data_IF_022525099276
#
_entry.id   IF_022525099276
#
_cell.length_a   1.000
_cell.length_b   1.000
_cell.length_c   1.000
_cell.angle_alpha   90.00
_cell.angle_beta   90.00
_cell.angle_gamma   90.00
#
_symmetry.space_group_name_H-M   'P 1'
#
loop_
_entity.id
_entity.type
_entity.pdbx_description
1 polymer ?
#
# COMPACT_ATOMS: atom_id res chain seq x y z
N UNK A 1 -37.03 -39.13 -12.64
CA UNK A 1 -36.74 -40.57 -12.19
C UNK A 1 -36.00 -40.64 -10.65
N UNK A 2 -35.59 -40.18 -10.02
CA UNK A 2 -35.07 -40.13 -8.71
C UNK A 2 -36.12 -39.21 -7.96
N UNK A 3 -37.23 -38.82 -8.27
CA UNK A 3 -38.26 -38.14 -7.46
C UNK A 3 -39.63 -39.33 -7.33
N UNK A 4 -39.35 -40.04 -8.21
CA UNK A 4 -40.06 -41.61 -8.07
C UNK A 4 -39.49 -42.83 -7.76
N UNK A 5 -38.17 -42.85 -7.72
CA UNK A 5 -37.32 -43.92 -6.97
C UNK A 5 -37.69 -44.07 -5.16
N UNK A 6 -37.85 -42.44 -4.90
CA UNK A 6 -37.84 -42.36 -3.61
C UNK A 6 -38.83 -42.27 -2.70
N UNK A 7 -40.07 -42.55 -3.59
CA UNK A 7 -41.59 -42.47 -2.84
C UNK A 7 -41.79 -44.08 -2.24
N UNK A 8 -41.13 -45.39 -2.09
CA UNK A 8 -41.41 -46.36 -1.39
C UNK A 8 -40.29 -46.64 -0.81
N UNK A 9 -39.71 -46.42 -0.37
CA UNK A 9 -38.32 -47.17 0.14
C UNK A 9 -38.56 -46.61 1.86
N UNK A 10 -38.97 -48.09 2.93
CA UNK A 10 -38.69 -47.60 4.24
C UNK A 10 -37.92 -47.31 5.00
N UNK A 11 -36.29 -47.47 3.81
CA UNK A 11 -34.71 -47.03 4.68
C UNK A 11 -34.22 -45.62 4.76
N UNK A 12 -34.27 -45.13 6.11
CA UNK A 12 -34.02 -43.58 6.25
C UNK A 12 -32.70 -42.98 5.77
N UNK A 13 -31.76 -44.15 5.42
CA UNK A 13 -30.61 -43.81 4.72
C UNK A 13 -30.39 -43.80 3.27
N UNK A 14 -31.52 -44.48 3.13
CA UNK A 14 -31.65 -44.71 1.50
C UNK A 14 -32.23 -43.32 0.77
N UNK A 15 -33.36 -43.22 1.54
CA UNK A 15 -33.69 -42.17 1.55
C UNK A 15 -33.12 -40.34 1.63
N UNK A 16 -32.64 -40.28 2.47
CA UNK A 16 -31.69 -39.34 2.77
C UNK A 16 -30.75 -39.15 1.69
N UNK A 17 -29.59 -40.29 1.68
CA UNK A 17 -28.95 -40.42 0.25
C UNK A 17 -29.69 -39.99 -1.17
N UNK A 18 -30.62 -40.30 -1.56
CA UNK A 18 -31.44 -39.83 -3.01
C UNK A 18 -32.20 -38.42 -2.44
N UNK A 19 -32.06 -38.45 -1.34
CA UNK A 19 -32.67 -36.36 -1.25
C UNK A 19 -31.43 -36.05 -1.91
N UNK A 20 -30.23 -35.71 -0.81
CA UNK A 20 -29.10 -35.26 -1.54
C UNK A 20 -28.49 -35.22 -3.05
N UNK A 21 -28.84 -36.67 -3.48
CA UNK A 21 -28.42 -37.03 -4.76
C UNK A 21 -29.18 -36.14 -5.88
N UNK A 22 -30.43 -35.54 -5.83
CA UNK A 22 -31.83 -34.94 -6.04
C UNK A 22 -31.56 -33.70 -5.65
N UNK A 23 -30.50 -33.48 -4.82
CA UNK A 23 -29.94 -31.68 -4.77
C UNK A 23 -28.80 -31.44 -5.75
N UNK A 24 -27.84 -32.17 -5.31
CA UNK A 24 -26.94 -31.89 -6.02
C UNK A 24 -27.44 -32.33 -7.52
N UNK A 25 -28.27 -32.79 -8.13
CA UNK A 25 -28.48 -32.77 -9.63
C UNK A 25 -29.26 -31.82 -10.17
N UNK A 26 -30.00 -31.35 -9.06
CA UNK A 26 -30.63 -29.86 -9.14
C UNK A 26 -30.01 -28.96 -9.63
N UNK A 27 -28.69 -28.96 -8.30
CA UNK A 27 -27.71 -28.10 -8.24
C UNK A 27 -26.73 -27.57 -9.76
N UNK A 28 -26.54 -28.83 -10.24
CA UNK A 28 -25.96 -28.82 -11.26
C UNK A 28 -26.38 -28.48 -13.09
N UNK A 29 -27.79 -28.98 -12.74
CA UNK A 29 -28.80 -28.75 -13.97
C UNK A 29 -29.04 -27.04 -13.56
N UNK A 30 -29.17 -26.60 -12.49
CA UNK A 30 -29.48 -24.78 -12.39
C UNK A 30 -27.37 -24.39 -13.01
N UNK A 31 -26.75 -24.71 -12.46
CA UNK A 31 -25.46 -24.62 -12.66
C UNK A 31 -25.30 -24.27 -14.21
N UNK A 32 -26.00 -25.47 -15.04
CA UNK A 32 -25.32 -25.64 -16.28
C UNK A 32 -26.50 -24.41 -17.30
N UNK A 33 -27.53 -23.85 -16.56
CA UNK A 33 -28.43 -23.16 -17.56
C UNK A 33 -27.59 -21.63 -18.14
N UNK A 34 -28.20 -21.34 -18.95
CA UNK A 34 -27.73 -19.66 -19.05
C UNK A 34 -28.77 -18.81 -18.91
N UNK A 35 -29.04 -17.37 -18.46
CA UNK A 35 -29.65 -16.58 -17.67
C UNK A 35 -29.24 -15.46 -18.44
N UNK A 36 -30.30 -14.28 -18.55
CA UNK A 36 -30.59 -13.15 -18.73
C UNK A 36 -30.23 -12.22 -17.62
N UNK A 37 -30.17 -12.63 -16.53
CA UNK A 37 -29.70 -11.73 -15.32
C UNK A 37 -29.25 -12.24 -13.93
N UNK A 38 -27.70 -12.24 -13.95
CA UNK A 38 -27.94 -12.58 -12.82
C UNK A 38 -27.82 -11.25 -11.42
N UNK A 39 -27.91 -11.21 -10.11
CA UNK A 39 -27.59 -10.52 -9.10
C UNK A 39 -27.45 -11.30 -7.83
N UNK A 40 -26.15 -10.96 -7.39
CA UNK A 40 -25.70 -11.67 -5.81
C UNK A 40 -24.72 -10.73 -5.36
N UNK A 41 -24.46 -11.42 -4.08
CA UNK A 41 -23.52 -10.42 -3.45
C UNK A 41 -22.78 -12.27 -3.53
N UNK A 42 -20.95 -11.92 -3.94
CA UNK A 42 -20.56 -12.88 -4.08
C UNK A 42 -19.90 -13.12 -3.01
N UNK A 43 -19.24 -14.31 -2.71
CA UNK A 43 -18.55 -14.89 -1.63
C UNK A 43 -16.85 -14.47 -1.82
N UNK A 44 -16.01 -13.75 -0.48
CA UNK A 44 -14.41 -13.08 -0.88
C UNK A 44 -13.96 -14.36 0.12
N UNK A 45 -13.14 -14.44 -0.48
CA UNK A 45 -12.22 -16.04 -0.45
C UNK A 45 -11.04 -15.23 -1.13
N UNK A 46 -9.71 -14.65 -0.67
CA UNK A 46 -8.14 -14.51 -1.58
C UNK A 46 -8.03 -15.81 -1.40
N UNK A 47 -6.66 -15.87 -2.55
CA UNK A 47 -6.00 -17.55 -3.07
C UNK A 47 -5.46 -17.72 -2.62
N UNK A 48 -4.55 -16.98 -1.14
CA UNK A 48 -3.99 -17.83 -0.39
C UNK A 48 -4.94 -18.32 0.64
N UNK A 49 -6.17 -17.81 0.99
CA UNK A 49 -6.99 -18.78 2.18
C UNK A 49 -8.16 -19.79 1.38
N UNK A 50 -7.83 -20.30 0.38
CA UNK A 50 -8.24 -20.86 -0.48
C UNK A 50 -7.84 -22.45 -0.44
N UNK A 51 -8.25 -23.97 0.30
CA UNK A 51 -8.05 -25.03 0.02
C UNK A 51 -7.39 -25.84 -1.06
N UNK A 52 -6.54 -26.61 -1.02
CA UNK A 52 -6.06 -26.67 -2.02
C UNK A 52 -6.96 -27.56 -3.77
N UNK A 53 -8.23 -27.78 -3.57
CA UNK A 53 -9.29 -28.61 -4.71
C UNK A 53 -9.52 -27.35 -4.76
N UNK A 54 -10.02 -26.14 -3.88
CA UNK A 54 -10.26 -24.78 -4.76
C UNK A 54 -9.72 -24.12 -5.75
N UNK A 55 -8.09 -23.83 -4.99
CA UNK A 55 -7.24 -23.21 -5.51
C UNK A 55 -6.85 -23.70 -6.70
N UNK A 56 -6.66 -25.19 -7.14
CA UNK A 56 -6.44 -26.31 -8.78
C UNK A 56 -7.70 -25.53 -9.43
N UNK A 57 -9.01 -25.69 -9.07
CA UNK A 57 -10.10 -25.24 -9.54
C UNK A 57 -10.13 -23.98 -10.10
N UNK A 58 -9.60 -23.12 -9.52
CA UNK A 58 -9.50 -21.46 -9.68
C UNK A 58 -8.58 -21.76 -10.86
N UNK A 59 -7.64 -22.22 -10.52
CA UNK A 59 -6.08 -21.96 -11.30
C UNK A 59 -6.82 -22.30 -13.10
N UNK A 60 -7.05 -23.87 -12.95
CA UNK A 60 -7.50 -24.22 -14.18
C UNK A 60 -8.31 -23.88 -14.82
N UNK A 61 -9.47 -23.34 -14.06
CA UNK A 61 -10.71 -23.53 -15.01
C UNK A 61 -10.81 -21.35 -15.05
N UNK A 62 -10.72 -20.52 -14.34
CA UNK A 62 -10.25 -19.22 -14.04
C UNK A 62 -9.20 -18.66 -13.77
N UNK A 63 -8.29 -18.46 -14.54
CA UNK A 63 -6.54 -18.10 -14.51
C UNK A 63 -6.21 -16.77 -14.02
N UNK A 64 -7.12 -16.53 -14.97
CA UNK A 64 -6.89 -14.72 -15.24
C UNK A 64 -7.83 -13.80 -14.39
N UNK A 65 -8.72 -14.77 -13.10
CA UNK A 65 -10.09 -14.26 -12.26
C UNK A 65 -9.52 -14.93 -10.52
N UNK A 66 -8.49 -15.65 -10.87
CA UNK A 66 -8.18 -16.53 -9.71
C UNK A 66 -7.59 -15.61 -8.12
N UNK A 67 -7.33 -14.92 -8.20
CA UNK A 67 -7.19 -13.81 -7.13
C UNK A 67 -7.88 -13.42 -5.89
N UNK A 68 -9.00 -14.18 -6.17
CA UNK A 68 -10.28 -14.11 -5.37
C UNK A 68 -10.99 -14.55 -6.14
N UNK A 69 -12.14 -15.88 -4.73
CA UNK A 69 -13.13 -16.11 -5.35
C UNK A 69 -14.04 -15.04 -5.77
N UNK A 70 -14.60 -14.14 -5.36
CA UNK A 70 -15.21 -12.97 -6.06
C UNK A 70 -15.18 -13.04 -7.23
N UNK A 71 -13.77 -12.74 -7.95
CA UNK A 71 -14.23 -12.65 -9.27
C UNK A 71 -13.76 -13.84 -10.11
N UNK A 72 -13.59 -14.89 -9.29
CA UNK A 72 -14.19 -15.94 -10.00
C UNK A 72 -15.69 -16.46 -10.01
N UNK A 73 -16.47 -15.96 -9.51
CA UNK A 73 -17.89 -15.74 -9.66
C UNK A 73 -18.43 -14.82 -10.17
N UNK A 74 -17.48 -13.62 -10.95
CA UNK A 74 -17.87 -12.94 -11.92
C UNK A 74 -17.77 -13.58 -13.04
N UNK A 75 -16.57 -14.04 -13.29
CA UNK A 75 -16.17 -14.69 -14.66
C UNK A 75 -17.15 -15.50 -15.00
N UNK A 76 -17.16 -16.32 -13.44
CA UNK A 76 -18.41 -18.12 -14.25
C UNK A 76 -20.25 -17.34 -14.58
N UNK A 77 -20.62 -16.27 -13.66
CA UNK A 77 -21.58 -15.57 -14.16
C UNK A 77 -21.89 -14.90 -15.20
N UNK A 78 -20.59 -14.49 -16.00
CA UNK A 78 -20.90 -13.89 -17.43
C UNK A 78 -20.94 -14.91 -18.17
N UNK A 79 -20.12 -15.98 -18.34
CA UNK A 79 -19.92 -17.21 -19.08
C UNK A 79 -21.26 -17.89 -19.01
N UNK A 80 -21.90 -17.61 -18.17
CA UNK A 80 -23.26 -18.11 -17.84
C UNK A 80 -24.50 -17.51 -18.27
N UNK A 81 -23.91 -15.92 -18.67
CA UNK A 81 -25.27 -15.47 -19.33
C UNK A 81 -25.68 -15.93 -20.71
N UNK A 82 -26.31 -15.64 -21.13
CA UNK A 82 -27.27 -15.51 -22.75
C UNK A 82 -26.38 -14.50 -23.18
N UNK A 83 -26.31 -14.35 -24.50
CA UNK A 83 -25.84 -13.24 -25.53
C UNK A 83 -26.90 -11.72 -24.94
N UNK A 84 -26.26 -10.58 -24.54
CA UNK A 84 -26.80 -9.90 -24.17
C UNK A 84 -27.49 -9.97 -22.47
N UNK A 85 -27.34 -11.40 -22.15
CA UNK A 85 -27.53 -11.14 -20.55
C UNK A 85 -26.41 -10.15 -19.33
N UNK A 86 -26.85 -9.76 -18.27
CA UNK A 86 -26.31 -8.97 -17.57
C UNK A 86 -26.16 -9.92 -16.19
N UNK A 87 -24.78 -9.05 -15.98
CA UNK A 87 -24.39 -9.58 -14.18
C UNK A 87 -24.63 -8.25 -13.41
N UNK A 88 -25.31 -8.12 -12.36
CA UNK A 88 -25.09 -7.06 -11.62
C UNK A 88 -25.03 -7.78 -9.66
N UNK A 89 -23.34 -7.28 -9.25
CA UNK A 89 -22.91 -7.78 -8.51
C UNK A 89 -22.26 -6.73 -7.22
N UNK A 90 -22.43 -7.30 -6.18
CA UNK A 90 -21.38 -6.31 -4.96
C UNK A 90 -20.52 -7.33 -4.82
N UNK A 91 -19.52 -6.79 -5.54
CA UNK A 91 -18.10 -7.57 -5.18
C UNK A 91 -16.88 -6.06 -4.66
N UNK A 92 -15.71 -6.98 -4.23
CA UNK A 92 -14.40 -6.48 -4.16
C UNK A 92 -14.01 -5.11 -5.10
N UNK A 93 -13.84 -3.96 -4.84
CA UNK A 93 -13.11 -2.94 -5.67
C UNK A 93 -11.86 -3.20 -6.32
N UNK A 94 -11.01 -4.37 -5.56
CA UNK A 94 -9.35 -3.71 -5.47
C UNK A 94 -9.05 -4.58 -7.50
N UNK A 95 -10.16 -5.29 -7.97
CA UNK A 95 -9.15 -5.73 -8.85
C UNK A 95 -9.52 -5.19 -10.42
N UNK A 96 -10.42 -3.74 -10.02
CA UNK A 96 -10.12 -2.91 -11.11
C UNK A 96 -8.73 -2.38 -11.08
N UNK A 97 -8.07 -1.81 -10.55
CA UNK A 97 -6.63 -1.44 -10.52
C UNK A 97 -5.14 -2.08 -9.79
N UNK A 98 -5.34 -3.39 -8.89
CA UNK A 98 -3.96 -4.30 -8.98
C UNK A 98 -4.04 -5.02 -9.95
N UNK A 99 -2.21 -4.78 -10.40
CA UNK A 99 -1.13 -5.41 -11.21
C UNK A 99 -1.53 -6.90 -11.87
N UNK A 100 -1.56 -7.67 -10.43
CA UNK A 100 -2.32 -8.68 -10.58
C UNK A 100 -3.42 -9.54 -11.58
N UNK A 101 -4.18 -8.25 -11.49
CA UNK A 101 -5.62 -8.78 -12.64
C UNK A 101 -5.60 -8.21 -14.07
N UNK A 102 -4.76 -7.19 -14.72
CA UNK A 102 -4.72 -6.75 -15.54
C UNK A 102 -5.08 -7.63 -16.73
N UNK A 103 -4.76 -8.73 -17.15
CA UNK A 103 -5.04 -10.02 -18.02
C UNK A 103 -6.67 -9.99 -18.07
N UNK A 104 -7.53 -9.85 -16.45
CA UNK A 104 -8.59 -10.13 -16.43
C UNK A 104 -9.15 -8.61 -17.00
N UNK A 105 -8.99 -7.64 -16.80
CA UNK A 105 -9.41 -6.51 -16.89
C UNK A 105 -9.36 -6.03 -18.87
N UNK A 106 -8.06 -6.51 -19.29
CA UNK A 106 -8.30 -6.58 -20.47
C UNK A 106 -9.21 -7.43 -20.78
N UNK A 107 -9.29 -8.62 -20.86
CA UNK A 107 -10.26 -9.79 -21.27
C UNK A 107 -11.48 -9.02 -21.52
N UNK A 108 -12.57 -8.78 -20.04
CA UNK A 108 -13.53 -8.22 -19.93
C UNK A 108 -13.70 -6.79 -20.58
N UNK A 109 -12.81 -5.97 -20.72
CA UNK A 109 -12.80 -4.39 -21.56
C UNK A 109 -12.75 -5.04 -22.95
N UNK A 110 -12.69 -5.87 -23.05
CA UNK A 110 -12.62 -6.34 -24.85
C UNK A 110 -13.91 -7.05 -25.02
N UNK A 111 -14.23 -7.72 -24.25
CA UNK A 111 -15.71 -9.18 -24.55
C UNK A 111 -16.77 -8.91 -23.95
N UNK A 112 -16.83 -7.91 -22.70
CA UNK A 112 -18.15 -7.78 -22.00
C UNK A 112 -18.31 -5.86 -21.62
N UNK A 113 -19.64 -5.75 -21.85
CA UNK A 113 -20.45 -4.36 -21.61
C UNK A 113 -20.37 -3.99 -20.53
N UNK A 114 -19.07 -3.11 -19.82
CA UNK A 114 -19.21 -2.68 -18.52
C UNK A 114 -20.71 -1.39 -18.70
N UNK A 115 -21.58 -1.36 -18.11
CA UNK A 115 -22.64 -0.85 -17.68
C UNK A 115 -22.39 0.75 -16.42
N UNK A 116 -22.57 0.15 -15.34
CA UNK A 116 -21.72 0.80 -14.01
C UNK A 116 -21.26 0.49 -13.47
N UNK A 117 -20.72 0.96 -12.83
CA UNK A 117 -19.39 0.62 -11.55
C UNK A 117 -19.92 1.81 -10.58
N UNK A 118 -20.44 1.43 -9.10
CA UNK A 118 -20.52 1.90 -8.31
C UNK A 118 -19.66 2.04 -6.85
N UNK A 119 -18.68 2.73 -6.74
CA UNK A 119 -17.23 2.71 -5.39
C UNK A 119 -17.88 3.01 -4.02
N UNK A 120 -18.00 1.83 -3.55
CA UNK A 120 -18.22 2.18 -2.07
C UNK A 120 -17.71 2.13 -1.24
N UNK A 121 -16.41 1.91 -1.59
CA UNK A 121 -15.24 1.68 -0.78
C UNK A 121 -15.27 0.60 0.80
N UNK A 122 -14.75 1.46 1.97
CA UNK A 122 -14.65 0.45 3.16
C UNK A 122 -16.24 1.16 3.71
N UNK A 123 -16.97 -0.11 4.72
CA UNK A 123 -17.78 0.69 5.74
C UNK A 123 -18.99 0.43 4.80
N UNK A 124 -19.22 -0.35 3.64
CA UNK A 124 -20.27 -0.18 2.76
C UNK A 124 -21.30 -1.20 3.02
N UNK A 125 -21.04 -2.16 4.52
CA UNK A 125 -22.48 -2.29 4.91
C UNK A 125 -22.28 -2.44 6.52
N UNK A 126 -24.12 -2.52 6.65
CA UNK A 126 -23.99 -2.24 8.56
C UNK A 126 -23.53 -3.02 8.87
N UNK A 127 -22.59 -4.39 8.74
CA UNK A 127 -22.13 -5.78 9.48
C UNK A 127 -20.70 -5.35 9.57
N UNK A 128 -20.46 -6.87 10.77
CA UNK A 128 -19.19 -6.83 10.64
C UNK A 128 -18.01 -6.54 9.36
N UNK A 129 -18.27 -6.96 8.33
CA UNK A 129 -17.51 -6.96 7.01
C UNK A 129 -17.35 -5.64 6.65
N UNK A 130 -17.56 -4.20 7.38
CA UNK A 130 -17.05 -3.38 7.46
C UNK A 130 -15.60 -2.35 6.60
N UNK A 131 -14.78 -3.91 7.01
CA UNK A 131 -13.22 -3.06 6.48
C UNK A 131 -13.08 -3.76 4.90
N UNK A 132 -14.10 -4.37 3.94
CA UNK A 132 -13.74 -4.43 2.59
C UNK A 132 -14.25 -3.65 1.80
N UNK A 133 -13.40 -3.27 0.94
CA UNK A 133 -13.21 -2.07 -0.21
C UNK A 133 -14.28 -2.79 -1.45
N UNK A 134 -15.53 -2.38 -1.39
CA UNK A 134 -16.62 -2.94 -2.10
C UNK A 134 -17.04 -2.11 -3.25
N UNK A 135 -17.49 -2.46 -4.44
CA UNK A 135 -18.75 -1.95 -5.47
C UNK A 135 -19.91 -2.46 -5.36
N UNK A 136 -20.40 -1.59 -6.27
CA UNK A 136 -21.56 -2.22 -7.19
C UNK A 136 -20.97 -2.07 -8.46
N UNK A 137 -21.57 -3.71 -9.60
CA UNK A 137 -21.19 -3.13 -10.32
C UNK A 137 -22.38 -4.28 -10.87
N UNK A 138 -22.38 -3.47 -12.80
CA UNK A 138 -23.36 -4.03 -13.84
C UNK A 138 -22.91 -4.63 -15.02
N UNK A 139 -21.96 -5.57 -15.19
CA UNK A 139 -21.82 -5.98 -16.92
C UNK A 139 -22.68 -6.43 -17.37
N UNK A 140 -22.82 -6.65 -19.12
CA UNK A 140 -23.68 -6.94 -20.11
C UNK A 140 -22.79 -8.30 -21.11
N UNK A 141 -22.72 -9.18 -21.38
CA UNK A 141 -22.45 -10.22 -21.88
C UNK A 141 -22.84 -9.43 -23.62
N UNK A 142 -22.24 -8.18 -23.94
CA UNK A 142 -22.55 -8.13 -25.69
C UNK A 142 -21.50 -7.59 -26.20
N UNK A 143 -21.36 -7.39 -27.02
CA UNK A 143 -20.72 -6.61 -28.03
C UNK A 143 -20.52 -5.64 -27.80
N UNK A 144 -19.08 -5.04 -27.68
CA UNK A 144 -18.70 -3.98 -27.49
C UNK A 144 -18.76 -2.70 -28.72
N UNK A 145 -19.54 -1.72 -28.45
CA UNK A 145 -19.72 -0.57 -29.62
C UNK A 145 -18.47 0.12 -29.15
N UNK A 146 -17.92 0.92 -30.27
CA UNK A 146 -16.42 1.67 -30.43
C UNK A 146 -16.66 2.99 -29.20
N UNK A 147 -18.22 3.56 -28.93
CA UNK A 147 -18.26 4.82 -28.12
C UNK A 147 -18.91 4.43 -26.73
N UNK A 148 -19.17 3.12 -26.43
CA UNK A 148 -19.57 2.31 -25.02
C UNK A 148 -18.73 3.36 -24.24
N UNK A 149 -19.52 4.01 -23.67
CA UNK A 149 -19.12 4.61 -21.99
C UNK A 149 -19.95 3.66 -20.82
N UNK A 150 -18.63 3.89 -19.54
CA UNK A 150 -18.95 3.43 -18.87
C UNK A 150 -19.25 4.56 -17.66
N UNK A 151 -20.96 3.82 -17.19
CA UNK A 151 -21.23 5.18 -15.87
C UNK A 151 -20.23 4.71 -14.94
N UNK A 152 -19.85 5.93 -13.97
CA UNK A 152 -18.76 5.53 -12.55
C UNK A 152 -19.20 6.49 -11.54
N UNK A 153 -19.68 5.85 -10.58
CA UNK A 153 -19.63 7.18 -9.36
C UNK A 153 -19.05 6.34 -8.20
N UNK A 154 -18.27 7.40 -7.77
CA UNK A 154 -17.40 7.05 -6.30
C UNK A 154 -17.45 7.56 -4.80
N UNK A 155 -18.78 7.04 -4.23
CA UNK A 155 -18.44 7.52 -2.15
C UNK A 155 -18.15 6.89 -1.75
N UNK A 156 -16.73 6.28 -1.61
CA UNK A 156 -15.78 5.74 -1.17
C UNK A 156 -15.43 6.45 0.39
N UNK A 157 -15.67 7.75 0.38
CA UNK A 157 -15.41 8.90 1.46
C UNK A 157 -16.66 8.81 2.46
N UNK A 158 -17.54 8.36 1.95
CA UNK A 158 -18.75 8.60 3.08
C UNK A 158 -18.54 7.45 3.79
N UNK A 159 -18.65 8.27 5.54
CA UNK A 159 -18.22 7.72 6.59
C UNK A 159 -19.23 6.26 7.22
N UNK A 160 -20.38 5.84 6.62
CA UNK A 160 -21.30 4.80 6.95
C UNK A 160 -21.73 4.51 5.92
N UNK A 161 -22.36 3.22 5.95
CA UNK A 161 -23.59 2.57 4.85
C UNK A 161 -24.88 3.41 4.57
N UNK A 162 -25.50 4.25 5.36
CA UNK A 162 -26.14 5.10 6.03
C UNK A 162 -25.92 6.48 4.69
N UNK A 163 -24.84 7.09 4.65
CA UNK A 163 -24.17 8.11 4.44
C UNK A 163 -23.79 7.32 2.48
N UNK A 164 -23.58 6.49 2.52
CA UNK A 164 -23.00 5.92 1.22
C UNK A 164 -24.47 5.89 0.14
N UNK A 165 -25.27 5.45 1.09
CA UNK A 165 -27.17 5.49 0.11
C UNK A 165 -27.44 6.75 0.01
N UNK A 166 -27.06 7.84 0.63
CA UNK A 166 -27.81 9.18 0.51
C UNK A 166 -26.93 10.03 -0.73
N UNK A 167 -25.11 9.52 -0.77
CA UNK A 167 -24.46 9.86 -1.50
C UNK A 167 -24.53 9.14 -3.04
N UNK A 168 -24.89 7.84 -3.15
CA UNK A 168 -25.04 7.51 -4.30
C UNK A 168 -26.27 8.10 -4.93
N UNK A 169 -27.03 8.94 -4.45
CA UNK A 169 -28.73 9.52 -5.00
C UNK A 169 -27.85 10.98 -5.56
N UNK A 170 -27.13 11.59 -4.80
CA UNK A 170 -26.30 12.80 -5.34
C UNK A 170 -24.92 12.93 -5.52
N UNK A 171 -24.47 11.75 -5.74
CA UNK A 171 -22.87 12.40 -6.94
C UNK A 171 -23.18 12.33 -7.75
N UNK A 172 -22.48 12.65 -8.87
CA UNK A 172 -22.24 13.30 -10.04
C UNK A 172 -21.56 11.99 -10.88
N UNK A 173 -22.66 11.15 -11.87
CA UNK A 173 -21.99 10.33 -12.48
C UNK A 173 -21.26 10.67 -13.62
N UNK A 174 -19.77 9.89 -13.18
CA UNK A 174 -18.66 9.98 -14.72
C UNK A 174 -18.74 9.35 -15.69
N UNK A 175 -18.57 9.55 -16.67
CA UNK A 175 -18.71 8.66 -17.98
C UNK A 175 -17.17 8.75 -18.49
N UNK A 176 -16.72 7.50 -18.54
CA UNK A 176 -15.63 7.29 -19.28
C UNK A 176 -15.68 6.28 -20.46
N UNK A 177 -14.81 6.29 -21.63
CA UNK A 177 -14.85 5.41 -22.74
C UNK A 177 -14.55 3.88 -22.44
N UNK A 178 -14.97 3.18 -22.44
CA UNK A 178 -14.37 1.95 -22.42
C UNK A 178 -13.21 1.15 -22.80
N UNK A 179 -13.12 1.55 -24.37
CA UNK A 179 -12.42 1.36 -25.12
C UNK A 179 -10.38 2.36 -24.92
N UNK A 180 -11.24 3.08 -23.89
CA UNK A 180 -9.94 4.06 -23.57
C UNK A 180 -8.75 3.85 -22.27
N UNK A 181 -9.99 2.75 -21.58
CA UNK A 181 -9.19 2.26 -20.20
C UNK A 181 -8.47 1.32 -20.79
N UNK A 182 -8.30 0.09 -21.96
CA UNK A 182 -7.17 -0.41 -21.90
C UNK A 182 -5.69 0.55 -22.19
N UNK A 183 -5.99 1.78 -22.76
CA UNK A 183 -4.64 2.68 -22.51
C UNK A 183 -4.39 3.06 -21.50
N UNK A 184 -5.01 2.51 -20.16
CA UNK A 184 -4.40 3.27 -18.99
C UNK A 184 -3.42 2.02 -18.23
N UNK A 185 -2.41 2.38 -17.42
CA UNK A 185 -1.63 1.51 -17.01
C UNK A 185 -1.98 0.16 -16.29
N UNK A 186 -1.84 -0.85 -16.96
CA UNK A 186 -2.36 -2.14 -16.73
C UNK A 186 -4.12 -2.39 -16.88
N UNK A 187 -4.34 -1.47 -17.24
CA UNK A 187 -6.00 -1.42 -18.36
C UNK A 187 -6.62 -1.20 -16.84
N UNK A 188 -6.19 -0.60 -16.29
CA UNK A 188 -6.87 -0.14 -15.00
C UNK A 188 -8.35 0.88 -14.89
N UNK A 189 -9.52 0.79 -14.20
CA UNK A 189 -10.41 1.49 -14.61
C UNK A 189 -10.89 2.67 -13.52
N UNK A 190 -10.38 3.66 -14.06
CA UNK A 190 -10.28 5.31 -13.66
C UNK A 190 -11.63 6.35 -14.32
N UNK A 191 -12.07 6.50 -13.17
CA UNK A 191 -12.92 7.50 -13.50
C UNK A 191 -12.22 9.17 -13.13
N UNK A 192 -12.12 9.85 -14.32
CA UNK A 192 -11.07 11.01 -13.60
C UNK A 192 -10.25 11.06 -15.01
N UNK A 193 -9.59 12.28 -15.59
CA UNK A 193 -8.66 12.62 -15.84
C UNK A 193 -7.37 11.77 -15.63
N UNK A 194 -6.71 11.23 -16.46
CA UNK A 194 -5.28 10.62 -15.77
C UNK A 194 -4.78 11.71 -16.31
N UNK A 195 -3.44 12.07 -15.34
CA UNK A 195 -2.71 12.77 -15.60
C UNK A 195 -1.99 13.27 -16.87
N UNK A 196 -1.82 13.95 -17.71
CA UNK A 196 -0.89 14.22 -18.53
C UNK A 196 0.45 13.86 -18.54
N UNK A 197 0.94 13.33 -19.47
CA UNK A 197 2.51 12.89 -18.72
C UNK A 197 3.41 11.61 -19.17
N UNK A 198 4.57 11.43 -19.36
CA UNK A 198 4.72 9.88 -19.18
C UNK A 198 4.85 9.04 -18.04
N UNK A 199 4.99 8.04 -17.44
CA UNK A 199 4.65 7.20 -16.75
C UNK A 199 5.69 7.40 -15.61
N UNK A 200 5.92 7.74 -13.76
CA UNK A 200 7.03 7.67 -13.49
C UNK A 200 7.98 6.72 -13.50
N UNK A 201 7.15 5.65 -13.57
CA UNK A 201 8.18 3.95 -13.76
C UNK A 201 9.23 4.31 -15.07
N UNK A 202 9.19 5.19 -15.88
CA UNK A 202 10.36 5.27 -16.96
C UNK A 202 11.07 5.76 -16.13
N UNK A 203 11.40 6.80 -15.23
CA UNK A 203 12.21 7.70 -14.63
C UNK A 203 12.72 7.06 -13.20
N UNK A 204 12.18 6.23 -12.61
CA UNK A 204 12.10 5.57 -11.54
C UNK A 204 11.55 3.94 -10.90
N UNK A 205 11.95 3.16 -10.19
CA UNK A 205 11.63 1.59 -10.06
C UNK A 205 10.92 2.35 -8.52
N UNK A 206 10.21 1.11 -7.71
CA UNK A 206 9.77 0.83 -6.10
C UNK A 206 10.06 -0.27 -5.97
N UNK A 207 10.79 0.15 -4.47
CA UNK A 207 11.46 -1.12 -3.71
C UNK A 207 10.26 -1.63 -2.90
N UNK A 208 10.40 -2.91 -2.54
CA UNK A 208 9.57 -3.01 -1.52
C UNK A 208 10.38 -3.43 -0.15
N UNK A 209 10.25 -3.06 0.92
CA UNK A 209 10.99 -3.29 2.07
C UNK A 209 11.51 -4.91 2.62
N UNK A 210 12.30 -4.59 3.39
CA UNK A 210 12.39 -5.74 4.60
C UNK A 210 11.08 -6.31 5.36
N UNK A 211 10.71 -7.74 5.46
CA UNK A 211 9.88 -8.01 6.54
C UNK A 211 10.68 -8.91 7.08
N UNK A 212 10.19 -8.62 8.66
CA UNK A 212 11.57 -9.56 9.54
C UNK A 212 10.70 -10.60 9.82
N UNK A 213 8.81 -10.51 10.42
CA UNK A 213 8.98 -11.68 10.66
C UNK A 213 8.34 -11.50 11.65
N UNK A 214 9.71 -10.92 12.61
CA UNK A 214 9.97 -11.05 14.31
C UNK A 214 10.61 -9.18 14.64
N UNK A 215 9.96 -8.47 14.76
CA UNK A 215 10.37 -7.30 15.03
C UNK A 215 10.90 -7.03 15.94
N UNK A 216 10.35 -7.40 17.15
CA UNK A 216 10.89 -7.87 18.57
C UNK A 216 11.86 -8.34 18.87
N UNK A 217 12.82 -9.38 17.97
CA UNK A 217 13.62 -10.09 18.38
C UNK A 217 15.03 -9.22 17.23
N UNK A 218 14.52 -9.05 16.22
CA UNK A 218 15.59 -8.35 15.39
C UNK A 218 15.64 -6.68 14.97
N UNK A 219 14.70 -6.29 15.82
CA UNK A 219 14.85 -4.42 15.87
C UNK A 219 15.14 -4.00 17.09
N UNK A 220 15.77 -2.59 17.03
CA UNK A 220 15.36 -1.87 18.24
C UNK A 220 15.30 -0.42 17.77
N UNK A 221 15.13 0.58 18.81
CA UNK A 221 15.43 1.95 18.68
C UNK A 221 16.91 2.03 18.58
N UNK A 222 17.36 2.81 17.71
CA UNK A 222 19.25 3.41 18.05
C UNK A 222 19.65 3.58 19.21
N UNK A 223 18.48 4.27 19.71
CA UNK A 223 19.01 4.33 21.55
C UNK A 223 19.39 3.11 22.68
N UNK A 224 18.49 1.98 22.19
CA UNK A 224 18.69 1.15 23.14
C UNK A 224 20.56 0.01 22.57
N UNK A 225 21.31 0.89 21.86
CA UNK A 225 22.35 0.03 21.80
C UNK A 225 23.73 1.37 21.63
N UNK A 226 24.63 1.15 22.19
CA UNK A 226 26.09 2.34 22.66
C UNK A 226 26.14 2.35 21.35
N UNK A 227 26.29 1.69 20.40
CA UNK A 227 26.65 2.10 18.52
C UNK A 227 26.24 1.37 17.82
N UNK A 228 25.78 2.35 16.67
CA UNK A 228 25.42 1.69 15.10
C UNK A 228 26.61 1.32 14.66
N UNK A 229 27.12 0.75 13.85
CA UNK A 229 28.05 0.28 13.77
C UNK A 229 27.96 -0.06 11.88
N UNK A 230 26.81 -0.23 11.43
CA UNK A 230 26.48 -0.15 10.23
C UNK A 230 27.29 -1.48 9.80
N UNK A 231 27.50 -2.55 10.81
CA UNK A 231 28.03 -4.03 9.84
C UNK A 231 26.94 -4.89 11.14
N UNK A 232 26.93 -4.59 12.21
CA UNK A 232 25.89 -5.58 13.40
C UNK A 232 24.21 -4.78 13.46
N UNK A 233 24.32 -3.73 13.46
CA UNK A 233 23.11 -2.70 13.66
C UNK A 233 23.15 -1.80 12.08
N UNK A 234 21.79 -2.06 11.21
CA UNK A 234 21.97 -1.20 10.35
C UNK A 234 20.54 -0.37 10.83
N UNK A 235 20.94 1.08 10.66
CA UNK A 235 19.52 2.16 10.39
C UNK A 235 18.53 1.32 10.07
N UNK A 236 17.21 1.48 10.27
CA UNK A 236 16.53 1.21 9.12
C UNK A 236 15.00 2.02 8.89
N UNK A 237 14.80 2.45 7.88
CA UNK A 237 13.85 3.59 7.74
C UNK A 237 12.21 2.84 7.63
N UNK A 238 11.45 3.53 8.53
CA UNK A 238 10.04 3.22 9.01
C UNK A 238 9.15 4.12 7.98
N UNK A 239 8.28 3.80 8.60
CA UNK A 239 6.94 4.83 8.64
C UNK A 239 6.91 6.12 9.61
N UNK A 240 6.49 7.23 8.93
CA UNK A 240 6.25 8.60 9.45
C UNK A 240 5.12 9.67 9.16
N UNK A 241 4.70 10.08 10.28
CA UNK A 241 3.46 10.85 10.04
C UNK A 241 3.16 12.09 9.18
N UNK A 242 4.46 12.71 8.53
CA UNK A 242 4.27 13.77 7.94
C UNK A 242 5.34 13.63 6.80
N UNK A 243 5.38 14.19 5.55
CA UNK A 243 6.31 14.74 4.43
C UNK A 243 7.20 15.67 4.84
N UNK A 244 8.11 15.25 4.81
CA UNK A 244 9.71 16.35 5.78
C UNK A 244 11.03 15.38 4.97
N UNK A 245 12.30 16.30 4.50
CA UNK A 245 12.83 15.72 3.87
C UNK A 245 13.76 14.53 4.70
N UNK A 246 13.88 14.68 5.82
CA UNK A 246 14.35 13.71 7.19
C UNK A 246 13.84 13.33 8.33
N UNK A 247 13.32 11.93 8.05
CA UNK A 247 12.30 11.30 9.11
C UNK A 247 12.31 10.12 9.15
N UNK A 248 11.70 9.16 9.95
CA UNK A 248 11.71 8.05 9.93
C UNK A 248 12.87 6.67 10.17
N UNK A 249 13.81 7.69 10.40
CA UNK A 249 15.10 6.59 10.95
C UNK A 249 15.14 6.05 12.60
N UNK A 250 14.10 6.01 13.28
CA UNK A 250 14.58 5.72 14.61
C UNK A 250 14.74 4.53 15.28
N UNK A 251 14.42 3.36 13.90
CA UNK A 251 14.69 1.56 14.42
C UNK A 251 15.89 1.55 13.66
N UNK A 252 16.54 1.03 14.07
CA UNK A 252 17.51 0.36 13.86
C UNK A 252 17.41 -1.43 13.95
N UNK A 253 18.01 -2.18 13.20
CA UNK A 253 17.45 -3.69 12.53
C UNK A 253 19.07 -4.64 12.78
N UNK A 254 18.88 -6.01 13.99
CA UNK A 254 20.24 -6.58 13.69
C UNK A 254 20.63 -7.49 12.43
N UNK A 255 21.51 -7.10 11.52
CA UNK A 255 22.00 -7.40 10.43
C UNK A 255 23.21 -8.29 10.35
N UNK A 256 23.90 -8.20 10.82
CA UNK A 256 25.27 -8.96 10.93
C UNK A 256 25.54 -9.22 9.32
N UNK A 257 26.05 -7.86 9.12
CA UNK A 257 26.89 -7.93 7.65
C UNK A 257 25.39 -8.82 6.61
N UNK A 258 24.34 -8.95 7.15
CA UNK A 258 23.76 -9.60 6.43
C UNK A 258 24.07 -11.57 5.86
N UNK A 259 24.55 -11.52 7.13
CA UNK A 259 24.33 -13.35 7.05
C UNK A 259 24.35 -13.88 8.25
N UNK A 260 23.45 -13.11 9.29
CA UNK A 260 23.45 -13.13 10.23
C UNK A 260 21.86 -14.11 10.61
N UNK A 261 21.39 -13.90 11.49
CA UNK A 261 19.77 -14.91 12.17
C UNK A 261 18.80 -14.52 11.46
N UNK A 262 18.64 -13.21 10.95
CA UNK A 262 17.67 -12.70 10.04
C UNK A 262 17.41 -13.48 8.99
N UNK A 263 18.34 -13.05 8.46
CA UNK A 263 18.50 -13.59 6.65
C UNK A 263 18.38 -15.09 6.57
N UNK A 264 18.36 -15.92 7.89
CA UNK A 264 18.49 -17.24 7.87
C UNK A 264 16.95 -17.48 8.21
N UNK A 265 16.56 -16.76 8.64
CA UNK A 265 14.84 -16.71 9.19
C UNK A 265 13.81 -17.04 8.16
N UNK A 266 13.23 -18.36 8.36
CA UNK A 266 11.84 -18.58 7.43
C UNK A 266 10.60 -17.49 7.24
N UNK A 267 10.90 -17.06 8.43
CA UNK A 267 9.79 -15.86 8.22
C UNK A 267 10.33 -14.85 7.87
N UNK A 268 10.98 -14.40 7.86
CA UNK A 268 11.56 -13.40 6.94
C UNK A 268 11.62 -13.06 5.63
N UNK A 269 11.34 -12.03 4.94
CA UNK A 269 12.18 -11.47 3.94
C UNK A 269 12.91 -10.12 3.22
N UNK A 270 13.97 -10.61 3.09
CA UNK A 270 14.99 -9.99 2.46
C UNK A 270 14.90 -9.56 1.45
N UNK A 271 14.69 -8.36 1.12
CA UNK A 271 14.64 -7.37 -0.14
C UNK A 271 14.70 -5.36 -0.11
N UNK A 272 14.69 -5.19 -1.54
CA UNK A 272 14.85 -3.60 -1.43
C UNK A 272 16.30 -3.66 -0.96
N UNK A 273 17.34 -4.48 -0.85
CA UNK A 273 18.68 -4.45 -0.87
C UNK A 273 19.35 -2.94 -1.69
N UNK A 274 18.49 -2.90 -3.19
CA UNK A 274 19.43 -1.33 -3.85
C UNK A 274 19.60 -0.18 -3.12
N UNK A 275 18.37 -0.47 -1.78
CA UNK A 275 18.21 1.28 -1.78
C UNK A 275 19.61 1.51 -0.18
N UNK A 276 20.42 0.54 0.50
CA UNK A 276 21.81 0.75 0.58
C UNK A 276 22.57 1.44 -0.17
N UNK A 277 22.66 1.15 -1.84
CA UNK A 277 23.71 1.87 -2.59
C UNK A 277 23.54 3.10 -3.13
N UNK A 278 21.71 3.47 -3.18
CA UNK A 278 21.65 4.65 -3.61
C UNK A 278 20.37 5.25 -3.24
N UNK A 279 20.44 6.93 -2.85
CA UNK A 279 19.82 7.73 -2.90
C UNK A 279 18.40 7.68 -3.25
N UNK A 280 17.24 7.19 -2.47
CA UNK A 280 16.00 7.06 -2.96
C UNK A 280 14.86 7.89 -2.37
N UNK A 281 13.89 7.72 -2.39
CA UNK A 281 12.69 8.35 -1.63
C UNK A 281 11.59 7.35 -1.28
N UNK A 282 11.43 7.54 -0.03
CA UNK A 282 10.90 6.75 1.13
C UNK A 282 9.21 7.09 1.48
N UNK A 283 8.49 6.13 0.86
CA UNK A 283 7.03 6.43 0.94
C UNK A 283 6.03 5.69 1.32
N UNK A 284 5.69 6.45 2.64
CA UNK A 284 4.71 5.75 3.85
C UNK A 284 3.69 4.48 2.66
N UNK A 285 3.73 3.49 2.99
CA UNK A 285 2.47 3.19 2.11
C UNK A 285 0.68 3.49 2.40
N UNK A 286 0.30 4.05 3.46
CA UNK A 286 -0.71 4.21 4.26
C UNK A 286 -1.06 5.46 4.11
N UNK A 287 -2.49 6.13 4.69
CA UNK A 287 -2.97 7.46 4.48
C UNK A 287 -2.71 8.18 3.70
N UNK A 288 -1.85 9.21 3.76
CA UNK A 288 -1.18 10.74 3.09
C UNK A 288 -0.12 9.78 2.23
N UNK A 289 0.12 9.06 1.95
CA UNK A 289 1.65 8.54 1.04
C UNK A 289 2.62 9.64 1.81
N UNK A 290 2.99 9.98 2.87
CA UNK A 290 3.71 10.68 3.04
C UNK A 290 5.19 10.54 2.76
N UNK A 291 6.35 11.28 2.36
CA UNK A 291 7.72 11.21 1.82
C UNK A 291 8.64 12.13 2.21
N UNK A 292 9.60 10.58 2.45
CA UNK A 292 11.35 11.71 3.50
C UNK A 292 12.15 10.50 2.34
N UNK A 293 13.47 11.64 2.44
CA UNK A 293 14.76 11.08 1.88
C UNK A 293 15.19 9.70 2.14
N UNK A 294 15.74 8.71 1.80
CA UNK A 294 16.53 7.64 1.91
C UNK A 294 17.66 7.73 1.31
N UNK A 295 18.34 7.42 2.82
CA UNK A 295 19.93 7.83 2.35
C UNK A 295 20.34 6.98 2.66
N UNK A 296 20.73 5.57 1.11
CA UNK A 296 21.67 4.65 1.58
C UNK A 296 21.30 3.37 2.48
N UNK A 297 19.84 3.31 3.04
CA UNK A 297 20.12 2.42 4.38
C UNK A 297 17.99 1.89 3.83
N UNK A 298 18.44 -0.25 4.47
CA UNK A 298 17.22 -0.30 4.20
C UNK A 298 16.43 0.02 5.07
N UNK A 299 15.30 0.03 4.92
CA UNK A 299 13.84 0.33 4.72
C UNK A 299 12.19 -0.90 5.27
N UNK A 300 11.40 -0.77 5.87
CA UNK A 300 10.85 -2.22 5.89
C UNK A 300 9.66 -2.39 5.17
N UNK A 301 8.99 -3.49 5.34
CA UNK A 301 7.73 -3.71 4.44
C UNK A 301 6.09 -2.37 4.49
N UNK A 302 6.29 -1.35 5.39
CA UNK A 302 5.35 -0.46 5.45
C UNK A 302 5.90 0.54 4.74
N UNK A 303 7.07 0.41 4.16
CA UNK A 303 7.51 1.73 3.54
C UNK A 303 7.66 1.12 1.73
N UNK A 304 7.98 2.10 0.93
CA UNK A 304 8.61 1.58 -0.10
C UNK A 304 9.38 2.73 -0.93
N UNK A 305 10.18 2.35 -1.29
CA UNK A 305 11.25 3.70 -1.77
C UNK A 305 11.40 3.65 -3.27
N UNK A 306 11.35 4.95 -3.53
CA UNK A 306 11.65 4.99 -4.73
C UNK A 306 13.02 5.56 -5.52
N UNK A 307 13.34 5.03 -6.32
CA UNK A 307 14.85 4.72 -6.50
C UNK A 307 14.57 5.22 -8.10
N UNK A 308 15.46 6.91 -7.94
CA UNK A 308 15.26 7.11 -9.73
C UNK A 308 16.62 6.42 -10.43
N UNK A 309 16.37 6.51 -11.82
CA UNK A 309 17.04 5.62 -12.90
C UNK A 309 18.45 6.65 -12.94
N UNK A 310 18.17 7.76 -12.70
CA UNK A 310 19.41 8.78 -12.92
C UNK A 310 19.43 9.63 -11.84
N UNK A 311 20.67 9.72 -11.10
CA UNK A 311 20.85 10.95 -10.56
C UNK A 311 20.22 12.22 -10.78
N UNK A 312 20.46 13.01 -11.50
CA UNK A 312 19.88 14.24 -12.26
C UNK A 312 18.28 14.10 -11.50
N UNK A 313 17.51 13.58 -11.77
CA UNK A 313 16.09 13.15 -11.31
C UNK A 313 15.63 12.69 -10.12
N UNK A 314 16.80 13.17 -9.31
CA UNK A 314 16.59 12.58 -8.08
C UNK A 314 15.47 13.73 -7.28
N UNK A 315 15.83 15.32 -7.62
CA UNK A 315 15.59 16.38 -7.20
C UNK A 315 13.87 16.80 -7.90
N UNK A 316 13.89 17.14 -8.91
CA UNK A 316 12.53 16.82 -9.72
C UNK A 316 11.54 15.37 -8.98
N UNK A 317 11.87 14.46 -8.70
CA UNK A 317 11.24 13.22 -7.82
C UNK A 317 10.56 13.71 -6.58
N UNK A 318 11.53 13.76 -5.62
CA UNK A 318 11.39 14.52 -4.85
C UNK A 318 10.54 15.69 -4.39
N UNK A 319 10.68 16.44 -5.33
CA UNK A 319 9.99 17.58 -5.31
C UNK A 319 8.33 17.08 -5.92
N UNK A 320 8.22 16.28 -6.67
CA UNK A 320 7.18 15.35 -7.21
C UNK A 320 6.32 14.87 -6.03
N UNK A 321 6.86 13.35 -5.44
CA UNK A 321 7.02 12.44 -4.59
C UNK A 321 6.43 13.41 -2.98
N UNK A 322 7.14 14.32 -2.97
CA UNK A 322 6.58 15.25 -1.33
C UNK A 322 5.43 16.02 -1.32
N UNK A 323 4.70 16.35 -2.84
CA UNK A 323 3.54 17.00 -3.05
C UNK A 323 2.11 16.38 -2.71
N UNK A 324 1.16 16.99 -2.56
CA UNK A 324 -0.22 16.62 -2.59
C UNK A 324 -0.64 15.94 -3.73
N UNK A 325 -0.31 16.64 -5.21
CA UNK A 325 -0.59 16.41 -6.83
C UNK A 325 -0.15 14.63 -6.44
N UNK A 326 1.08 13.80 -5.99
CA UNK A 326 1.90 12.72 -6.14
C UNK A 326 0.51 12.07 -5.04
N UNK A 327 0.09 12.17 -3.97
CA UNK A 327 -0.84 11.81 -3.83
C UNK A 327 -1.68 11.33 -4.06
N UNK A 328 -2.57 12.30 -4.69
CA UNK A 328 -3.98 12.07 -5.51
C UNK A 328 -3.64 11.11 -6.26
N UNK A 329 -2.62 11.67 -7.10
CA UNK A 329 -2.46 10.91 -8.56
C UNK A 329 -2.39 8.96 -7.89
N UNK A 330 -1.73 8.63 -7.08
CA UNK A 330 -1.74 7.39 -7.18
C UNK A 330 -2.67 6.84 -6.37
N UNK A 331 -3.60 7.97 -5.45
CA UNK A 331 -4.95 7.32 -4.90
C UNK A 331 -6.03 7.26 -5.93
N UNK A 332 -5.91 8.05 -6.78
CA UNK A 332 -7.00 8.26 -8.45
C UNK A 332 -6.51 6.16 -8.83
N UNK A 333 -5.72 5.89 -8.68
CA UNK A 333 -5.54 4.42 -9.24
C UNK A 333 -5.34 3.48 -8.11
N UNK A 334 -4.96 3.54 -6.68
CA UNK A 334 -4.72 2.87 -5.91
C UNK A 334 -5.69 3.66 -4.26
N UNK A 335 -6.71 2.75 -4.30
CA UNK A 335 -7.15 3.21 -3.18
C UNK A 335 -7.44 2.16 -1.57
N UNK A 336 -6.67 1.37 -2.03
CA UNK A 336 -6.44 0.61 -0.79
C UNK A 336 -5.79 1.30 0.42
N UNK A 337 -5.98 1.25 1.72
CA UNK A 337 -5.17 1.21 2.58
C UNK A 337 -3.99 1.29 2.78
N UNK A 338 -3.11 0.31 2.37
CA UNK A 338 -2.10 0.02 2.01
C UNK A 338 -1.87 0.07 0.31
N UNK A 339 -1.76 0.97 0.04
CA UNK A 339 -0.69 0.95 -1.74
C UNK A 339 0.31 -0.09 -1.93
N UNK A 340 0.45 -0.71 -2.62
CA UNK A 340 1.50 -1.33 -3.45
C UNK A 340 2.65 -0.41 -3.88
N UNK A 341 3.97 -0.96 -3.88
CA UNK A 341 5.16 -0.60 -4.13
C UNK A 341 5.02 -0.13 -6.00
N UNK A 342 4.52 -1.18 -6.64
CA UNK A 342 4.52 -1.07 -7.98
C UNK A 342 3.22 0.24 -8.73
N UNK A 343 2.67 0.33 -7.26
CA UNK A 343 1.44 1.39 -8.11
C UNK A 343 1.80 2.83 -7.91
N UNK A 344 3.09 3.18 -7.17
CA UNK A 344 3.43 4.16 -6.35
C UNK A 344 4.59 4.79 -7.71
N UNK A 345 4.62 3.90 -8.64
CA UNK A 345 5.56 4.31 -9.93
C UNK A 345 4.56 4.50 -11.34
N UNK A 346 3.35 3.92 -10.81
CA UNK A 346 2.13 3.68 -12.33
C UNK A 346 1.53 5.12 -12.07
N UNK A 347 1.67 6.02 -12.21
CA UNK A 347 1.46 7.27 -12.22
C UNK A 347 1.82 8.52 -13.56
N UNK A 348 0.58 9.18 -13.64
CA UNK A 348 1.56 10.08 -14.53
C UNK A 348 2.41 11.36 -14.01
N UNK A 349 3.61 11.40 -14.47
CA UNK A 349 4.92 12.31 -14.08
C UNK A 349 5.21 13.49 -14.99
N UNK A 350 5.31 14.74 -15.07
CA UNK A 350 6.18 15.99 -15.86
C UNK A 350 7.10 15.83 -15.86
N UNK A 351 8.09 15.01 -16.14
CA UNK A 351 9.60 15.96 -15.47
C UNK A 351 9.60 17.18 -16.06
N UNK A 352 9.50 17.80 -16.86
CA UNK A 352 9.76 19.19 -17.23
C UNK A 352 9.50 20.45 -16.14
N UNK A 353 7.81 19.91 -15.67
CA UNK A 353 7.34 20.82 -14.59
C UNK A 353 7.91 20.55 -13.81
N UNK A 354 7.94 19.54 -12.86
CA UNK A 354 8.20 18.85 -11.61
C UNK A 354 9.92 19.20 -11.79
N UNK A 355 10.69 19.57 -12.70
CA UNK A 355 12.21 20.04 -12.82
C UNK A 355 12.00 21.62 -12.56
N UNK A 356 11.23 22.04 -13.19
CA UNK A 356 11.25 23.65 -12.83
C UNK A 356 10.74 23.93 -11.57
N UNK A 357 10.11 23.44 -11.02
CA UNK A 357 9.43 23.54 -9.39
C UNK A 357 10.71 22.97 -8.27
N UNK A 358 11.37 22.04 -9.06
CA UNK A 358 13.10 21.60 -8.17
C UNK A 358 13.80 22.81 -7.80
N UNK A 359 13.71 23.62 -9.20
CA UNK A 359 15.00 24.47 -8.84
C UNK A 359 14.84 25.58 -8.30
N UNK A 360 12.99 25.86 -8.17
CA UNK A 360 12.81 26.86 -7.50
C UNK A 360 13.06 26.65 -5.88
N UNK A 361 12.53 25.63 -5.81
CA UNK A 361 12.35 25.18 -4.33
C UNK A 361 13.54 24.77 -3.89
N UNK A 362 14.84 24.30 -4.50
CA UNK A 362 16.12 23.90 -4.56
C UNK A 362 17.37 24.08 -5.07
N UNK A 363 17.21 25.77 -5.00
CA UNK A 363 17.97 26.65 -5.98
C UNK A 363 19.84 25.80 -5.55
N UNK A 364 19.97 25.68 -4.13
CA UNK A 364 21.68 25.33 -4.22
C UNK A 364 21.44 23.71 -3.59
N UNK A 365 20.72 23.20 -4.37
CA UNK A 365 20.24 21.84 -4.03
C UNK A 365 19.61 21.24 -2.94
N UNK A 366 19.34 20.10 -2.44
CA UNK A 366 19.13 19.44 -1.14
C UNK A 366 19.38 20.55 0.02
N UNK A 367 18.11 21.32 1.09
CA UNK A 367 18.41 21.58 2.07
C UNK A 367 19.36 21.36 3.01
N UNK A 368 19.77 21.47 4.39
CA UNK A 368 20.17 21.37 5.16
C UNK A 368 18.88 20.66 6.45
N UNK A 369 19.55 19.66 7.65
CA UNK A 369 20.46 19.38 7.22
C UNK A 369 20.57 17.92 6.05
N UNK A 370 21.60 18.15 5.49
CA UNK A 370 22.45 17.38 4.70
C UNK A 370 23.46 16.06 5.37
N UNK A 371 23.23 15.28 5.55
CA UNK A 371 24.30 14.57 6.97
C UNK A 371 23.89 13.20 6.76
N UNK A 372 25.17 12.71 6.52
CA UNK A 372 24.91 11.08 6.80
C UNK A 372 24.67 10.49 8.13
N UNK A 373 24.58 11.21 9.16
CA UNK A 373 24.10 10.72 10.23
C UNK A 373 22.32 10.84 11.22
N UNK A 374 22.28 9.65 10.47
CA UNK A 374 20.27 9.82 10.34
C UNK A 374 19.98 10.15 11.60
N UNK A 375 20.78 10.31 13.04
CA UNK A 375 20.12 10.37 14.84
C UNK A 375 19.75 12.18 14.48
N UNK A 376 20.44 13.14 13.79
CA UNK A 376 20.32 14.21 13.36
C UNK A 376 18.79 15.08 13.08
N UNK A 377 18.29 13.50 11.98
CA UNK A 377 16.86 14.23 11.97
C UNK A 377 15.25 13.80 13.04
N UNK A 378 16.32 13.31 14.14
CA UNK A 378 15.36 12.95 15.20
C UNK A 378 15.54 14.31 16.25
N UNK A 379 16.78 14.68 16.17
CA UNK A 379 17.31 15.76 17.62
C UNK A 379 18.58 16.67 16.53
N UNK A 380 18.26 17.93 16.77
CA UNK A 380 19.02 18.86 15.82
C UNK A 380 19.88 19.41 17.22
N UNK A 381 20.71 18.22 17.96
CA UNK A 381 21.62 18.26 18.99
C UNK A 381 20.59 18.88 19.95
N UNK A 382 19.14 18.98 20.38
CA UNK A 382 19.00 19.40 21.11
C UNK A 382 17.14 19.20 21.69
N UNK A 383 16.64 18.22 22.32
CA UNK A 383 15.64 18.34 22.13
C UNK A 383 14.04 19.16 22.59
N UNK A 384 14.77 20.06 22.44
CA UNK A 384 13.64 21.33 22.30
C UNK A 384 13.02 21.57 20.72
N UNK A 385 14.21 20.91 19.76
CA UNK A 385 13.30 20.78 18.41
C UNK A 385 13.37 19.19 17.66
N UNK A 386 13.20 18.19 18.61
CA UNK A 386 12.94 17.09 17.96
C UNK A 386 11.44 17.09 18.52
N UNK A 387 10.99 16.00 17.44
CA UNK A 387 10.30 15.06 16.96
C UNK A 387 9.75 14.47 18.19
N UNK A 388 10.64 13.96 19.19
CA UNK A 388 10.72 12.94 20.15
C UNK A 388 11.73 13.48 21.45
N UNK A 389 11.23 14.47 22.16
CA UNK A 389 11.56 15.68 22.92
C UNK A 389 12.37 14.66 23.78
N UNK A 390 11.40 13.73 24.67
CA UNK A 390 11.05 13.00 25.90
C UNK A 390 12.00 11.95 25.60
N UNK A 391 12.34 11.79 24.17
CA UNK A 391 13.16 10.20 23.63
C UNK A 391 14.60 10.50 23.46
N UNK A 392 15.00 11.77 23.34
CA UNK A 392 16.45 12.15 23.27
C UNK A 392 17.42 13.05 24.45
N UNK A 393 15.58 13.47 25.10
CA UNK A 393 16.49 13.75 26.54
C UNK A 393 16.86 12.19 27.93
N UNK A 394 15.50 11.52 27.42
CA UNK A 394 15.91 10.06 28.45
C UNK A 394 17.37 9.44 27.67
N UNK A 395 17.61 9.34 26.15
CA UNK A 395 18.82 8.78 25.76
C UNK A 395 19.78 9.16 26.16
N UNK A 396 19.88 10.90 26.49
CA UNK A 396 20.70 11.48 26.63
C UNK A 396 21.52 11.09 28.18
N UNK A 397 20.22 11.24 28.81
CA UNK A 397 20.59 10.86 30.41
C UNK A 397 21.14 9.34 30.88
N UNK A 398 20.73 8.62 29.73
CA UNK A 398 21.07 7.21 29.39
C UNK A 398 22.59 6.87 29.54
N UNK A 399 22.99 8.03 29.17
CA UNK A 399 25.10 8.62 28.76
C UNK A 399 24.98 8.41 26.87
N UNK A 400 23.84 8.25 26.32
CA UNK A 400 23.88 8.10 24.64
C UNK A 400 24.38 9.65 24.42
N UNK A 401 25.15 9.52 23.39
CA UNK A 401 25.89 10.96 22.76
C UNK A 401 25.85 10.49 21.53
N UNK A 402 24.97 11.22 20.60
CA UNK A 402 25.12 11.31 18.85
C UNK A 402 26.36 11.82 18.09
N UNK A 403 26.82 10.74 17.27
CA UNK A 403 27.83 10.96 16.20
C UNK A 403 28.08 12.32 16.13
N UNK A 404 27.53 12.87 15.58
CA UNK A 404 27.62 15.08 15.39
C UNK A 404 27.93 15.81 16.70
N UNK A 405 28.02 14.75 17.86
CA UNK A 405 28.61 15.76 19.22
C UNK A 405 30.24 15.46 19.03
N UNK A 406 30.37 14.47 18.27
CA UNK A 406 32.07 13.85 18.22
C UNK A 406 32.74 13.88 17.26
N UNK A 407 32.03 14.40 16.11
CA UNK A 407 32.41 14.63 14.62
C UNK A 407 32.45 15.98 14.24
N UNK A 408 33.39 16.29 14.53
CA UNK A 408 33.77 17.80 13.80
C UNK A 408 33.15 18.22 12.54
N UNK A 409 33.62 17.23 11.76
CA UNK A 409 33.55 17.13 10.01
C UNK A 409 32.32 16.78 9.31
N UNK A 410 31.41 16.49 10.00
CA UNK A 410 30.19 15.86 10.12
C UNK A 410 29.55 16.77 9.12
N UNK A 411 28.77 17.04 7.96
CA UNK A 411 28.06 18.30 7.61
C UNK A 411 26.40 17.86 8.12
N UNK A 412 26.48 19.30 8.91
CA UNK A 412 25.07 19.81 9.11
C UNK A 412 24.78 20.95 9.20
N UNK A 413 23.71 21.37 9.47
CA UNK A 413 23.25 22.85 9.15
C UNK A 413 23.86 23.59 10.54
N UNK A 414 24.39 25.19 10.63
CA UNK A 414 24.51 26.04 11.08
C UNK A 414 23.55 25.86 12.61
N UNK A 415 22.35 25.42 12.35
CA UNK A 415 21.26 25.29 13.13
C UNK A 415 21.48 23.82 14.06
N UNK A 416 21.80 22.92 13.71
CA UNK A 416 22.07 21.85 14.32
C UNK A 416 23.49 22.03 14.98
N UNK A 417 24.64 22.41 14.77
CA UNK A 417 25.57 22.39 15.45
C UNK A 417 25.62 23.85 16.52
N UNK A 418 24.68 24.49 16.56
CA UNK A 418 24.44 25.13 17.43
C UNK A 418 23.90 24.67 18.52
N UNK A 419 22.68 23.91 18.08
CA UNK A 419 22.25 23.41 19.41
C UNK A 419 22.57 21.93 19.81
N UNK A 420 23.88 21.44 19.24
CA UNK A 420 25.04 20.39 19.78
C UNK A 420 25.85 21.86 20.89
N UNK A 421 25.98 22.77 20.29
CA UNK A 421 26.84 23.44 21.75
C UNK A 421 25.87 23.67 22.83
N UNK A 422 24.62 23.84 22.36
CA UNK A 422 23.65 24.49 23.42
C UNK A 422 23.32 22.83 24.16
N UNK A 423 23.04 21.97 23.87
CA UNK A 423 23.02 20.66 25.14
C UNK A 423 24.17 20.43 25.76
N UNK A 424 25.33 20.42 25.55
CA UNK A 424 26.46 20.29 26.18
C UNK A 424 26.10 21.04 27.57
N UNK A 425 25.59 21.67 27.56
CA UNK A 425 25.23 23.13 29.11
C UNK A 425 24.65 21.96 30.32
N UNK A 426 23.81 20.97 29.62
CA UNK A 426 23.32 19.88 30.22
C UNK A 426 24.10 18.75 30.60
N UNK A 427 25.20 18.46 30.62
CA UNK A 427 26.26 17.27 30.79
C UNK A 427 26.22 17.20 31.88
N UNK A 428 26.50 18.32 33.37
CA UNK A 428 26.76 18.68 34.30
C UNK A 428 25.29 17.47 35.08
N UNK A 429 24.42 17.47 34.42
CA UNK A 429 23.07 16.66 35.17
C UNK A 429 22.95 15.32 35.36
N UNK A 430 23.89 14.63 34.49
CA UNK A 430 24.76 13.50 34.37
C UNK A 430 26.06 12.94 35.24
N UNK A 431 25.95 11.66 36.01
CA UNK A 431 27.45 11.72 36.44
C UNK A 431 27.66 10.97 34.93
N UNK A 432 29.62 9.73 34.97
CA UNK A 432 29.74 8.85 33.88
C UNK A 432 29.05 7.67 34.43
N UNK A 433 28.10 7.54 35.51
CA UNK A 433 27.16 6.18 35.51
C UNK A 433 25.54 6.35 35.04
N UNK A 434 25.20 7.21 34.73
CA UNK A 434 24.43 7.85 34.30
C UNK A 434 23.24 8.15 35.21
N UNK A 435 23.66 8.36 36.25
CA UNK A 435 23.27 8.87 37.28
C UNK A 435 22.69 10.32 37.26
N UNK A 436 21.27 10.63 37.34
CA UNK A 436 20.95 12.40 37.08
C UNK A 436 20.83 13.23 38.67
N UNK A 437 22.18 13.79 38.49
CA UNK A 437 22.25 14.62 39.20
C UNK A 437 21.35 15.84 39.46
N UNK A 438 20.18 15.80 39.45
CA UNK A 438 19.50 17.31 39.63
C UNK A 438 19.98 18.09 41.04
N UNK A 439 20.44 19.36 40.94
CA UNK A 439 20.59 20.70 41.70
C UNK A 439 19.45 20.75 42.73
N UNK A 440 19.37 20.80 43.88
CA UNK A 440 18.72 21.21 44.73
C UNK A 440 18.16 22.42 44.30
N UNK A 441 17.01 22.81 44.19
CA UNK A 441 16.06 23.89 43.52
C UNK A 441 15.92 24.93 44.76
N UNK A 442 15.82 24.62 45.81
CA UNK A 442 16.11 25.46 47.23
C UNK A 442 16.90 24.31 48.12
N UNK A 443 17.86 25.41 48.48
CA UNK A 443 18.59 25.11 49.82
C UNK A 443 18.27 25.05 50.70
N UNK A 444 17.31 24.52 51.38
CA UNK A 444 16.66 24.04 52.33
C UNK A 444 16.65 22.93 52.76
#
# INVERSE_FOLDING_TARGET
>A
VLKKALVNDSDKDIVERGVMAAGIAKAGYLLSKKYTLHITNVPYLSRGKQDNVMYDYCQRYFNEAKGDLATVFLDKMLKSNIPGGTTSSVILQNWLFLTTYKKYREKLLKNDTFNIIARLGPKGFQTPMWDFNVMLIALSHTRIDENKVIAGLDVSDAPSAINKETAIKTTEIKKVKQKEQLKNPDARIIFGEVCEGELLEIYAKALQGIATGDFNRYGRVFWEVLNVDNKLWLYQQTTFSNTSEFVGKQNIIYWENGEGSLCKSDSARIQGLDSIKTKGIAISQMANLNATINLNTIFDNNCSVIIPHKEEDFLPLWAFCSSIEYSNEVRKVDQKTSVTNATLVKVGYNKNYWGKIAKDRYPKGMPAPNSCDPTQWIFHGHPIKSDQPLQVALSRLLGFRWPSEYDAEMELSDEARELIRDIKKFDHLSDNDGIICIPSVNKE
#
